data_IF_509385240527
#
_entry.id   IF_509385240527
#
_cell.length_a   1.000
_cell.length_b   1.000
_cell.length_c   1.000
_cell.angle_alpha   90.00
_cell.angle_beta   90.00
_cell.angle_gamma   90.00
#
_symmetry.space_group_name_H-M   'P 1'
#
loop_
_entity.id
_entity.type
_entity.pdbx_description
1 polymer ?
#
# COMPACT_ATOMS: atom_id res chain seq x y z
N UNK A 1 4.30 -26.74 -17.09
CA UNK A 1 5.79 -26.96 -16.44
C UNK A 1 6.52 -25.55 -16.50
N UNK A 2 6.59 -25.26 -15.41
CA UNK A 2 6.82 -23.69 -15.55
C UNK A 2 8.84 -24.03 -15.42
N UNK A 3 9.27 -22.78 -16.01
CA UNK A 3 10.59 -22.69 -16.94
C UNK A 3 12.04 -22.87 -16.07
N UNK A 4 12.02 -22.94 -14.89
CA UNK A 4 13.42 -22.93 -14.26
C UNK A 4 14.06 -24.64 -14.31
N UNK A 5 13.37 -25.93 -14.99
CA UNK A 5 13.68 -26.67 -15.63
C UNK A 5 14.62 -26.62 -16.60
N UNK A 6 15.24 -25.73 -17.54
CA UNK A 6 15.91 -25.37 -18.62
C UNK A 6 16.84 -24.85 -19.11
N UNK A 7 16.96 -23.75 -18.11
CA UNK A 7 18.12 -23.15 -17.97
C UNK A 7 19.28 -23.74 -16.54
N UNK A 8 19.72 -24.07 -16.41
CA UNK A 8 20.32 -25.28 -15.55
C UNK A 8 20.79 -24.10 -14.53
N UNK A 9 20.13 -24.45 -13.23
CA UNK A 9 20.23 -24.24 -11.76
C UNK A 9 19.22 -24.63 -10.90
N UNK A 10 18.60 -25.49 -11.48
CA UNK A 10 18.29 -26.65 -10.25
C UNK A 10 19.77 -27.46 -10.17
N UNK A 11 20.51 -26.88 -9.33
CA UNK A 11 21.02 -27.29 -8.09
C UNK A 11 20.03 -28.77 -7.82
N UNK A 12 20.56 -29.74 -8.39
CA UNK A 12 19.67 -30.74 -7.64
C UNK A 12 20.32 -31.56 -6.82
N UNK A 13 20.22 -30.91 -5.49
CA UNK A 13 20.66 -30.93 -4.09
C UNK A 13 20.37 -32.71 -3.70
N UNK A 14 20.87 -33.60 -4.74
CA UNK A 14 20.92 -34.85 -4.11
C UNK A 14 22.37 -35.23 -3.68
N UNK A 15 22.21 -34.91 -2.31
CA UNK A 15 23.34 -34.94 -0.93
C UNK A 15 24.31 -35.44 -1.18
N UNK A 16 24.48 -36.55 -1.96
CA UNK A 16 25.66 -37.15 -2.46
C UNK A 16 27.06 -36.85 -2.94
N UNK A 17 26.93 -36.28 -3.70
CA UNK A 17 28.22 -35.56 -4.76
C UNK A 17 29.14 -34.58 -4.37
N UNK A 18 28.88 -33.94 -3.25
CA UNK A 18 29.48 -32.54 -2.81
C UNK A 18 30.43 -32.64 -1.75
N UNK A 19 31.43 -32.86 -1.56
CA UNK A 19 32.21 -32.91 -0.46
C UNK A 19 31.97 -31.84 0.45
N UNK A 20 32.42 -32.12 1.88
CA UNK A 20 32.13 -31.30 3.33
C UNK A 20 32.90 -29.64 2.97
N UNK A 21 34.33 -29.67 2.07
CA UNK A 21 34.70 -28.21 1.61
C UNK A 21 34.17 -27.60 0.89
N UNK A 22 33.18 -28.46 -0.64
CA UNK A 22 32.42 -27.79 -1.43
C UNK A 22 31.36 -27.10 -0.53
N UNK A 23 30.85 -28.19 0.26
CA UNK A 23 29.50 -27.09 1.28
C UNK A 23 29.67 -25.92 1.52
N UNK A 24 31.27 -25.99 2.26
CA UNK A 24 31.55 -24.91 3.18
C UNK A 24 32.03 -24.27 2.59
N UNK A 25 32.61 -23.98 1.42
CA UNK A 25 33.07 -22.78 0.61
C UNK A 25 31.33 -22.59 -0.27
N UNK A 26 30.63 -23.05 -0.21
CA UNK A 26 29.23 -22.55 -0.45
C UNK A 26 28.53 -22.00 0.41
N UNK A 27 28.48 -22.50 1.70
CA UNK A 27 28.38 -21.60 2.59
C UNK A 27 29.02 -20.06 2.91
N UNK A 28 30.69 -20.29 2.54
CA UNK A 28 30.84 -19.01 2.82
C UNK A 28 31.01 -18.01 2.03
N UNK A 29 29.99 -18.63 0.32
CA UNK A 29 29.75 -17.42 -0.50
C UNK A 29 27.75 -16.94 0.39
N UNK A 30 27.67 -17.70 1.59
CA UNK A 30 26.34 -17.01 2.23
C UNK A 30 26.61 -16.02 2.79
N UNK A 31 27.71 -14.92 2.68
CA UNK A 31 27.56 -13.56 3.26
C UNK A 31 27.19 -12.69 2.08
N UNK A 32 25.47 -13.31 1.51
CA UNK A 32 24.98 -12.41 0.51
C UNK A 32 23.97 -11.83 1.37
N UNK A 33 24.67 -10.51 2.60
CA UNK A 33 24.10 -9.72 2.92
C UNK A 33 23.08 -8.66 2.05
N UNK A 34 23.22 -8.84 0.41
CA UNK A 34 22.74 -8.27 -0.55
C UNK A 34 20.60 -8.67 -0.69
N UNK A 35 20.13 -7.48 0.52
CA UNK A 35 18.82 -7.85 0.37
C UNK A 35 18.67 -7.44 -1.40
N UNK A 36 17.57 -8.16 -1.58
CA UNK A 36 17.18 -8.13 -3.86
C UNK A 36 15.52 -6.96 -2.84
N UNK A 37 16.26 -5.98 -3.76
CA UNK A 37 14.95 -5.20 -3.92
C UNK A 37 14.24 -5.92 -5.34
N UNK A 38 12.91 -6.24 -5.23
CA UNK A 38 11.75 -6.88 -5.92
C UNK A 38 11.17 -5.61 -6.31
N UNK A 39 11.90 -4.44 -7.65
CA UNK A 39 11.31 -3.48 -8.05
C UNK A 39 10.02 -4.05 -9.15
N UNK A 40 9.13 -3.44 -9.87
CA UNK A 40 8.05 -3.37 -10.71
C UNK A 40 7.28 -4.50 -10.60
N UNK A 41 6.95 -5.43 -9.17
CA UNK A 41 5.86 -6.53 -9.66
C UNK A 41 4.73 -6.11 -10.46
N UNK A 42 4.30 -4.75 -10.70
CA UNK A 42 3.06 -4.32 -11.40
C UNK A 42 3.40 -4.38 -12.63
N UNK A 43 4.54 -5.01 -13.52
CA UNK A 43 4.85 -5.24 -14.67
C UNK A 43 4.94 -6.79 -15.06
N UNK A 44 4.82 -7.03 -16.35
CA UNK A 44 5.21 -8.78 -16.95
C UNK A 44 6.59 -8.70 -17.63
N UNK A 45 7.44 -9.52 -16.97
CA UNK A 45 8.51 -10.28 -17.65
C UNK A 45 8.75 -11.76 -18.14
N UNK A 46 9.46 -11.40 -19.27
CA UNK A 46 9.65 -12.83 -19.65
C UNK A 46 10.92 -13.20 -19.61
N UNK A 47 11.62 -14.12 -20.05
CA UNK A 47 12.39 -14.70 -20.30
C UNK A 47 13.76 -14.15 -21.33
N UNK A 48 14.82 -13.18 -21.19
CA UNK A 48 15.56 -13.08 -22.31
C UNK A 48 15.83 -13.95 -23.11
N UNK A 49 15.74 -13.72 -24.56
CA UNK A 49 16.58 -15.47 -25.13
C UNK A 49 18.39 -14.60 -25.14
N UNK A 50 18.90 -16.15 -25.59
CA UNK A 50 20.44 -16.33 -26.15
C UNK A 50 20.35 -14.93 -27.05
N UNK A 51 21.15 -14.08 -27.01
CA UNK A 51 21.68 -12.81 -28.01
C UNK A 51 20.93 -11.65 -27.73
N UNK A 52 19.52 -11.57 -26.72
CA UNK A 52 19.49 -10.51 -26.53
C UNK A 52 19.75 -8.99 -25.38
N UNK A 53 19.94 -8.34 -25.48
CA UNK A 53 20.68 -7.20 -24.93
C UNK A 53 19.58 -6.63 -23.66
N UNK A 54 20.32 -7.35 -22.20
CA UNK A 54 19.57 -7.20 -21.27
C UNK A 54 19.84 -5.70 -20.12
N UNK A 55 19.25 -4.60 -20.03
CA UNK A 55 19.61 -3.56 -19.63
C UNK A 55 19.13 -3.24 -17.80
N UNK A 56 19.07 -3.75 -17.34
CA UNK A 56 19.09 -3.91 -15.66
C UNK A 56 18.78 -4.96 -14.86
N UNK A 57 18.95 -4.83 -13.86
CA UNK A 57 19.89 -5.50 -12.80
C UNK A 57 18.95 -6.93 -12.33
N UNK A 58 18.32 -7.37 -13.35
CA UNK A 58 17.84 -8.80 -13.43
C UNK A 58 18.27 -9.64 -14.42
N UNK A 59 19.01 -9.80 -14.78
CA UNK A 59 19.98 -10.17 -16.01
C UNK A 59 19.32 -10.94 -16.78
N UNK A 60 18.44 -11.83 -16.22
CA UNK A 60 17.80 -12.64 -17.88
C UNK A 60 16.47 -12.48 -17.97
N UNK A 61 16.05 -11.45 -17.68
CA UNK A 61 14.32 -11.03 -17.74
C UNK A 61 14.46 -9.49 -18.04
N UNK A 62 13.19 -9.12 -19.47
CA UNK A 62 12.92 -8.85 -20.15
C UNK A 62 11.41 -8.17 -20.35
N UNK A 63 10.82 -6.59 -19.69
CA UNK A 63 9.93 -6.22 -19.18
C UNK A 63 8.93 -6.12 -20.60
N UNK A 64 8.17 -6.99 -20.41
CA UNK A 64 7.08 -6.93 -21.43
C UNK A 64 5.91 -5.49 -21.65
N UNK A 65 5.52 -5.54 -20.67
CA UNK A 65 4.34 -4.63 -20.61
C UNK A 65 4.06 -4.27 -19.46
N UNK A 66 2.88 -3.75 -18.95
CA UNK A 66 1.90 -3.71 -18.19
C UNK A 66 1.52 -4.95 -17.52
N UNK A 67 1.16 -5.37 -16.36
CA UNK A 67 0.26 -6.05 -15.75
C UNK A 67 -1.04 -5.50 -15.85
N UNK A 68 -1.71 -5.44 -16.40
CA UNK A 68 -2.62 -5.12 -16.65
C UNK A 68 -4.34 -5.79 -15.78
N UNK A 69 -4.21 -7.08 -15.25
CA UNK A 69 -4.81 -7.87 -14.81
C UNK A 69 -4.92 -7.07 -13.20
N UNK A 70 -3.82 -7.22 -12.84
CA UNK A 70 -3.30 -6.66 -11.46
C UNK A 70 -3.45 -5.79 -10.95
N UNK A 71 -2.77 -3.94 -12.24
CA UNK A 71 -3.30 -2.87 -11.92
C UNK A 71 -5.08 -2.92 -11.89
N UNK A 72 -5.79 -3.27 -13.03
CA UNK A 72 -7.73 -3.24 -12.94
C UNK A 72 -8.10 -3.71 -11.73
N UNK A 73 -7.31 -4.79 -11.30
CA UNK A 73 -7.64 -5.35 -9.37
C UNK A 73 -7.38 -4.54 -8.47
N UNK A 74 -5.91 -3.66 -8.59
CA UNK A 74 -5.84 -2.54 -7.25
C UNK A 74 -6.44 -1.55 -7.78
N UNK A 75 -7.10 -1.11 -9.03
CA UNK A 75 -7.82 0.15 -9.32
C UNK A 75 -9.36 0.19 -8.35
N UNK A 76 -9.57 -1.72 -8.83
CA UNK A 76 -11.33 -1.99 -8.34
C UNK A 76 -11.30 -1.67 -7.26
N UNK A 77 -10.19 -2.21 -6.11
CA UNK A 77 -10.24 -2.85 -4.63
C UNK A 77 -10.12 -1.50 -3.89
N UNK A 78 -9.35 -0.11 -4.74
CA UNK A 78 -9.40 1.25 -3.98
C UNK A 78 -10.73 1.63 -4.46
N UNK A 79 -11.51 1.38 -5.41
CA UNK A 79 -12.80 2.03 -5.96
C UNK A 79 -13.43 1.49 -4.70
N UNK A 80 -14.01 0.05 -4.44
CA UNK A 80 -14.80 -0.42 -3.69
C UNK A 80 -14.33 -0.22 -2.45
N UNK A 81 -13.38 -0.19 -1.83
CA UNK A 81 -13.01 0.84 -0.41
C UNK A 81 -13.16 1.91 -0.74
N UNK A 82 -12.84 2.66 -1.50
CA UNK A 82 -13.08 4.15 -1.31
C UNK A 82 -14.34 4.76 -1.52
N UNK A 83 -14.94 4.34 -2.55
CA UNK A 83 -16.57 4.99 -3.43
C UNK A 83 -15.96 5.78 -4.48
N UNK A 84 -14.99 5.41 -5.05
CA UNK A 84 -14.18 6.36 -6.01
C UNK A 84 -14.74 5.68 -7.28
N UNK A 85 -15.36 6.71 -7.87
CA UNK A 85 -16.22 6.29 -9.23
C UNK A 85 -15.43 5.82 -10.56
N UNK A 86 -14.13 6.34 -10.25
CA UNK A 86 -13.21 5.88 -11.72
C UNK A 86 -11.84 6.42 -10.55
N UNK A 87 -10.73 5.47 -10.73
CA UNK A 87 -9.24 5.64 -10.30
C UNK A 87 -8.69 4.83 -11.32
N UNK A 88 -8.12 5.29 -11.69
CA UNK A 88 -6.77 4.89 -12.82
C UNK A 88 -5.44 5.07 -12.05
N UNK A 89 -4.48 4.07 -12.03
CA UNK A 89 -3.43 3.88 -11.54
C UNK A 89 -2.58 4.61 -12.32
N UNK A 90 -1.47 6.00 -11.32
CA UNK A 90 -0.58 6.72 -12.26
C UNK A 90 0.67 6.28 -12.91
N UNK A 91 1.03 6.36 -14.09
CA UNK A 91 2.19 5.95 -14.67
C UNK A 91 3.34 6.27 -14.05
N UNK A 92 3.62 7.34 -13.13
CA UNK A 92 4.73 7.23 -12.40
C UNK A 92 4.74 6.14 -10.92
N UNK A 93 3.53 5.48 -10.67
CA UNK A 93 4.03 4.11 -9.89
C UNK A 93 4.13 2.99 -10.48
N UNK A 94 5.28 2.73 -10.42
CA UNK A 94 5.60 1.43 -11.43
C UNK A 94 6.01 0.20 -10.15
N UNK A 95 5.80 0.49 -8.80
CA UNK A 95 6.02 -0.84 -7.86
C UNK A 95 5.12 -0.13 -6.81
N UNK A 96 4.74 -0.89 -5.58
CA UNK A 96 4.22 -0.80 -4.71
C UNK A 96 5.43 -0.73 -3.38
N UNK A 97 6.10 -0.85 -3.59
CA UNK A 97 7.12 -0.46 -1.85
C UNK A 97 7.19 1.06 -1.93
N UNK A 98 8.01 1.15 -0.68
CA UNK A 98 7.61 2.63 0.13
C UNK A 98 7.18 3.70 -0.61
N UNK A 99 8.29 3.97 -1.41
CA UNK A 99 7.90 5.45 -2.77
C UNK A 99 6.73 5.31 -3.56
N UNK A 100 6.38 3.74 -3.64
CA UNK A 100 5.19 3.54 -5.05
C UNK A 100 3.81 3.46 -3.81
N UNK A 101 3.82 3.44 -2.60
CA UNK A 101 2.61 3.33 -1.71
C UNK A 101 2.68 4.81 -1.80
N UNK A 102 3.65 5.39 -1.07
CA UNK A 102 3.50 7.04 -0.92
C UNK A 102 2.92 7.72 -1.82
N UNK A 103 3.37 7.07 -3.07
CA UNK A 103 2.29 8.16 -4.34
C UNK A 103 0.92 7.54 -4.11
N UNK A 104 0.79 6.41 -4.33
CA UNK A 104 -0.42 5.90 -4.30
C UNK A 104 -1.25 6.50 -3.56
N UNK A 105 -1.02 7.02 -2.08
CA UNK A 105 -1.59 7.11 -0.81
C UNK A 105 -1.68 8.79 -1.35
N UNK A 106 -1.40 9.33 -2.03
CA UNK A 106 -1.55 10.84 -2.62
C UNK A 106 -2.02 11.05 -3.72
N UNK A 107 -2.20 10.09 -4.58
CA UNK A 107 -2.77 9.92 -5.85
C UNK A 107 -4.41 9.66 -5.37
N UNK A 108 -4.97 8.81 -4.54
CA UNK A 108 -6.25 8.29 -4.46
C UNK A 108 -6.68 8.87 -3.10
N UNK A 109 -5.64 9.87 -2.47
CA UNK A 109 -6.23 11.09 -1.61
C UNK A 109 -6.82 12.25 -2.67
N UNK A 110 -5.89 12.70 -3.37
CA UNK A 110 -6.45 13.62 -4.67
C UNK A 110 -7.88 13.42 -4.81
N UNK A 111 -7.75 11.65 -5.91
CA UNK A 111 -9.28 11.81 -6.59
C UNK A 111 -10.57 11.27 -5.82
N UNK A 112 -10.04 10.86 -4.24
CA UNK A 112 -11.59 11.19 -3.28
C UNK A 112 -11.85 12.35 -3.13
N UNK A 113 -10.98 13.31 -2.70
CA UNK A 113 -10.94 14.45 -2.51
C UNK A 113 -11.94 15.22 -3.42
N UNK A 114 -11.42 15.23 -4.51
CA UNK A 114 -12.05 15.45 -5.97
C UNK A 114 -13.38 15.49 -6.53
N UNK A 115 -13.50 13.51 -6.14
CA UNK A 115 -15.02 13.52 -6.49
C UNK A 115 -15.77 13.77 -4.96
N UNK A 116 -15.73 13.68 -3.73
CA UNK A 116 -16.63 14.19 -2.74
C UNK A 116 -16.56 16.03 -3.09
N UNK A 117 -15.80 16.70 -3.50
CA UNK A 117 -15.87 18.39 -3.75
C UNK A 117 -16.75 18.49 -4.54
N UNK A 118 -16.88 17.20 -6.08
CA UNK A 118 -17.81 17.89 -7.27
C UNK A 118 -19.27 17.57 -6.83
N UNK A 119 -19.38 16.31 -5.90
CA UNK A 119 -20.35 16.06 -5.12
C UNK A 119 -21.09 17.01 -4.65
N UNK A 120 -20.81 17.53 -3.43
CA UNK A 120 -21.01 18.46 -2.58
C UNK A 120 -21.54 19.89 -3.48
N UNK A 121 -20.61 20.16 -4.20
CA UNK A 121 -20.48 21.00 -5.17
C UNK A 121 -22.21 21.36 -5.91
N UNK A 122 -22.12 19.72 -6.49
CA UNK A 122 -23.56 19.52 -7.33
C UNK A 122 -24.86 19.64 -6.35
N UNK A 123 -24.40 19.16 -5.13
CA UNK A 123 -25.35 19.90 -4.30
C UNK A 123 -25.80 21.03 -3.54
N UNK A 124 -25.00 21.28 -3.33
CA UNK A 124 -25.05 23.02 -3.18
C UNK A 124 -25.85 23.72 -4.02
N UNK A 125 -25.56 23.58 -5.39
CA UNK A 125 -26.04 24.43 -6.19
C UNK A 125 -27.06 23.61 -7.16
N UNK A 126 -27.79 22.61 -6.80
CA UNK A 126 -29.18 22.09 -7.04
C UNK A 126 -29.99 22.84 -6.07
N UNK A 127 -31.48 22.61 -6.96
CA UNK A 127 -32.68 22.89 -5.82
C UNK A 127 -33.80 21.67 -5.59
N UNK A 128 -34.67 22.02 -5.58
CA UNK A 128 -35.92 20.87 -4.87
C UNK A 128 -35.43 19.74 -4.84
N UNK A 129 -36.11 18.62 -5.89
CA UNK A 129 -36.57 17.25 -5.85
C UNK A 129 -35.24 17.17 -6.06
N UNK A 130 -34.31 17.28 -7.23
CA UNK A 130 -32.88 17.21 -7.66
C UNK A 130 -31.73 17.29 -6.26
N UNK A 131 -31.94 18.27 -5.65
CA UNK A 131 -30.97 18.47 -4.16
C UNK A 131 -30.86 17.26 -3.47
N UNK A 132 -32.56 17.10 -3.12
CA UNK A 132 -32.94 15.57 -2.87
C UNK A 132 -32.17 14.34 -2.88
N UNK A 133 -32.23 14.51 -4.57
CA UNK A 133 -31.79 13.31 -4.81
C UNK A 133 -30.38 13.18 -4.68
N UNK A 134 -29.65 14.09 -4.80
CA UNK A 134 -27.94 14.34 -4.73
C UNK A 134 -28.00 13.81 -3.34
N UNK A 135 -28.83 14.79 -2.43
CA UNK A 135 -28.58 14.32 -1.33
C UNK A 135 -28.33 12.43 -0.44
N UNK A 136 -29.38 12.03 -0.74
CA UNK A 136 -29.83 11.31 -0.64
C UNK A 136 -28.30 10.08 -1.11
N UNK A 137 -28.19 10.33 -2.41
CA UNK A 137 -27.25 9.23 -2.78
C UNK A 137 -25.56 9.58 -2.31
N UNK A 138 -25.62 10.57 -1.91
CA UNK A 138 -24.28 11.30 -0.77
C UNK A 138 -24.04 10.52 0.59
N UNK A 139 -25.46 10.83 1.02
CA UNK A 139 -25.63 9.96 2.64
C UNK A 139 -25.25 8.77 2.09
N UNK A 140 -25.87 7.81 1.50
CA UNK A 140 -25.46 6.46 1.36
C UNK A 140 -24.24 6.17 0.46
N UNK A 141 -23.64 6.54 0.07
CA UNK A 141 -22.60 6.47 -0.45
C UNK A 141 -21.54 6.33 0.44
N UNK A 142 -21.31 7.73 1.39
CA UNK A 142 -19.75 7.78 1.73
C UNK A 142 -20.18 8.23 3.52
N UNK A 143 -22.25 7.60 3.67
CA UNK A 143 -22.18 7.94 5.41
C UNK A 143 -22.50 9.00 5.70
N UNK A 144 -21.96 10.01 4.94
CA UNK A 144 -22.63 11.71 5.19
C UNK A 144 -23.68 11.49 6.55
N UNK A 145 -23.48 12.42 7.74
CA UNK A 145 -24.73 12.63 7.79
C UNK A 145 -26.15 14.03 7.44
N UNK A 146 -27.22 13.79 7.57
CA UNK A 146 -28.26 14.84 7.11
C UNK A 146 -27.66 16.37 7.98
N UNK A 147 -27.17 16.29 8.94
CA UNK A 147 -26.39 17.65 9.36
C UNK A 147 -25.02 18.15 9.21
N UNK A 148 -24.27 16.97 8.84
CA UNK A 148 -22.89 17.03 7.93
C UNK A 148 -23.43 17.77 6.05
N UNK A 149 -24.04 17.14 5.67
CA UNK A 149 -24.56 17.42 4.73
C UNK A 149 -25.03 19.24 4.71
N UNK A 150 -25.71 19.25 5.70
CA UNK A 150 -26.34 20.75 5.73
C UNK A 150 -25.20 21.62 5.78
N UNK A 151 -24.24 21.32 6.54
CA UNK A 151 -23.11 22.08 6.95
C UNK A 151 -22.31 22.33 5.43
N UNK A 152 -22.36 20.93 4.30
CA UNK A 152 -21.76 21.45 3.60
C UNK A 152 -22.07 22.85 2.35
N UNK A 153 -23.11 23.10 3.18
CA UNK A 153 -23.66 24.36 2.03
C UNK A 153 -22.67 25.36 2.20
N UNK A 154 -22.05 25.83 3.77
CA UNK A 154 -21.24 26.58 3.99
C UNK A 154 -19.48 26.29 4.21
N UNK A 155 -19.35 25.03 5.05
CA UNK A 155 -17.93 24.69 4.47
C UNK A 155 -17.90 23.25 3.89
N UNK A 156 -17.55 23.25 2.63
CA UNK A 156 -17.16 21.81 1.65
C UNK A 156 -16.06 21.29 2.33
N UNK A 157 -14.78 21.91 2.53
CA UNK A 157 -13.38 21.55 2.96
C UNK A 157 -13.48 20.56 4.56
N UNK A 158 -14.70 21.30 4.71
CA UNK A 158 -14.99 20.39 6.44
C UNK A 158 -15.12 19.19 6.48
N UNK A 159 -16.35 19.28 5.45
CA UNK A 159 -17.15 17.60 5.20
C UNK A 159 -16.35 16.81 4.44
N UNK A 160 -15.62 16.98 3.77
CA UNK A 160 -14.39 16.14 2.90
C UNK A 160 -13.50 15.51 4.18
N UNK A 161 -12.81 16.66 4.88
CA UNK A 161 -11.89 15.82 5.86
C UNK A 161 -12.59 14.98 6.62
N UNK A 162 -13.58 15.29 7.58
CA UNK A 162 -14.47 13.95 8.15
C UNK A 162 -14.64 13.43 7.67
N UNK A 163 -15.32 13.43 6.48
CA UNK A 163 -15.97 11.76 5.33
C UNK A 163 -14.72 11.19 5.70
N UNK A 164 -13.74 11.44 4.81
CA UNK A 164 -12.13 10.79 5.01
C UNK A 164 -11.76 10.26 6.29
N UNK A 165 -11.64 10.89 7.73
CA UNK A 165 -11.58 10.45 8.72
C UNK A 165 -12.23 9.21 8.90
N UNK A 166 -13.64 9.38 8.57
CA UNK A 166 -14.71 8.50 9.42
C UNK A 166 -14.26 7.20 8.28
N UNK A 167 -14.29 7.16 6.87
CA UNK A 167 -14.17 6.25 6.00
C UNK A 167 -12.97 5.39 6.35
N UNK A 168 -11.80 5.57 6.74
CA UNK A 168 -11.12 5.38 7.34
C UNK A 168 -10.82 4.93 8.53
N UNK A 169 -11.42 4.77 9.08
CA UNK A 169 -11.46 4.66 10.98
C UNK A 169 -10.47 5.18 11.78
N UNK A 170 -10.12 6.45 11.23
CA UNK A 170 -9.38 7.45 11.97
C UNK A 170 -9.11 7.58 13.36
N UNK A 171 -10.04 7.66 14.23
CA UNK A 171 -10.91 7.69 15.48
C UNK A 171 -10.62 6.59 15.96
N UNK A 172 -10.66 5.51 15.62
CA UNK A 172 -10.93 3.95 16.19
C UNK A 172 -9.33 3.71 16.51
N UNK A 173 -8.30 3.86 15.10
CA UNK A 173 -6.90 3.68 15.03
C UNK A 173 -6.45 4.34 16.11
N UNK A 174 -6.21 5.51 16.29
CA UNK A 174 -6.29 6.63 17.29
C UNK A 174 -6.26 6.05 18.77
N UNK A 175 -7.47 5.30 19.34
CA UNK A 175 -7.98 4.94 20.34
C UNK A 175 -7.22 3.48 20.46
N UNK A 176 -6.77 2.84 19.60
CA UNK A 176 -5.74 1.51 19.15
C UNK A 176 -4.89 1.74 20.05
N UNK A 177 -4.22 3.16 19.23
CA UNK A 177 -2.68 3.46 20.03
C UNK A 177 -2.77 3.98 21.26
N UNK A 178 -3.83 4.79 21.71
CA UNK A 178 -4.04 5.18 22.87
C UNK A 178 -3.86 4.17 24.10
N UNK A 179 -4.56 2.91 23.96
CA UNK A 179 -5.20 2.33 24.83
C UNK A 179 -4.30 0.91 24.61
N UNK A 180 -3.10 0.79 23.75
CA UNK A 180 -2.48 0.03 23.41
C UNK A 180 -1.39 -0.24 24.92
N UNK A 181 -1.58 -1.43 25.37
CA UNK A 181 -0.61 -1.47 26.77
C UNK A 181 1.07 -2.23 26.45
N UNK A 182 0.80 -3.01 25.18
CA UNK A 182 2.31 -2.72 25.08
C UNK A 182 3.14 -1.62 24.31
N UNK A 183 2.82 -0.85 24.30
CA UNK A 183 3.25 0.33 23.84
C UNK A 183 3.68 1.20 25.03
N UNK A 184 5.17 2.01 25.11
CA UNK A 184 4.81 2.87 25.99
C UNK A 184 4.70 4.08 25.46
N UNK A 185 4.95 5.62 26.10
CA UNK A 185 4.59 7.03 25.81
C UNK A 185 5.52 7.16 24.35
N UNK A 186 6.63 7.20 24.69
CA UNK A 186 7.58 7.32 23.21
C UNK A 186 7.18 6.51 21.94
N UNK A 187 6.90 5.26 22.29
CA UNK A 187 5.65 4.72 20.69
C UNK A 187 5.02 4.52 20.72
N UNK A 188 3.94 5.10 20.97
CA UNK A 188 2.87 5.70 20.80
C UNK A 188 2.81 7.45 20.26
N UNK A 189 3.98 8.01 20.84
CA UNK A 189 3.82 9.21 19.67
C UNK A 189 4.82 9.00 18.64
N UNK A 190 5.85 8.01 18.69
CA UNK A 190 6.24 7.57 17.03
C UNK A 190 4.96 7.11 16.56
N UNK A 191 4.09 6.15 16.70
CA UNK A 191 2.51 5.73 15.90
C UNK A 191 2.24 6.79 15.81
N UNK A 192 1.94 7.39 16.22
CA UNK A 192 0.55 8.50 16.11
C UNK A 192 1.58 9.50 14.81
N UNK A 193 2.91 10.14 14.95
CA UNK A 193 3.40 10.86 14.44
C UNK A 193 3.51 9.96 12.50
N UNK A 194 3.23 8.33 12.43
CA UNK A 194 3.41 7.55 11.47
C UNK A 194 2.62 7.41 10.69
N UNK A 195 1.32 7.10 11.78
CA UNK A 195 -0.01 6.44 10.93
C UNK A 195 -0.67 8.24 10.49
N UNK A 196 -0.50 9.71 11.75
CA UNK A 196 -1.26 10.40 11.43
C UNK A 196 -0.58 11.71 10.66
N UNK A 197 0.15 11.39 10.90
CA UNK A 197 1.39 13.05 10.01
C UNK A 197 1.71 13.72 10.56
N UNK A 198 1.37 14.16 12.00
CA UNK A 198 1.57 14.71 12.81
C UNK A 198 2.59 15.11 14.42
N UNK A 199 3.49 15.66 14.78
CA UNK A 199 3.79 15.73 15.71
C UNK A 199 3.39 15.83 17.11
N UNK A 200 3.66 15.12 17.89
CA UNK A 200 2.58 15.11 19.33
C UNK A 200 4.23 14.93 20.31
N UNK A 201 3.90 15.28 21.95
CA UNK A 201 4.92 15.07 23.02
C UNK A 201 4.27 13.88 23.76
N UNK A 202 5.19 13.53 24.52
CA UNK A 202 4.50 12.65 25.52
C UNK A 202 3.59 13.38 26.64
N UNK A 203 3.75 14.95 26.75
CA UNK A 203 3.04 15.50 28.06
C UNK A 203 1.87 15.72 27.02
N UNK A 204 1.53 15.93 25.58
CA UNK A 204 0.61 15.86 25.08
C UNK A 204 -0.78 15.00 25.69
N UNK A 205 -0.11 13.94 25.53
CA UNK A 205 -0.57 12.36 25.91
C UNK A 205 -1.50 12.38 27.44
N UNK A 206 -0.95 13.48 27.96
CA UNK A 206 -1.48 13.20 29.39
C UNK A 206 -3.00 13.73 29.62
N UNK A 207 -3.38 14.67 28.38
CA UNK A 207 -4.68 14.97 28.45
C UNK A 207 -5.32 14.51 27.01
N UNK A 208 -5.43 12.91 27.43
CA UNK A 208 -6.28 12.36 26.07
C UNK A 208 -7.28 12.85 25.05
N UNK A 209 -8.28 13.42 25.67
CA UNK A 209 -9.44 13.84 25.32
C UNK A 209 -9.27 15.13 24.76
N UNK A 210 -8.46 16.14 24.90
CA UNK A 210 -8.23 17.14 24.35
C UNK A 210 -6.91 16.79 23.03
N UNK A 211 -6.27 16.11 23.60
CA UNK A 211 -5.32 16.07 22.40
C UNK A 211 -6.22 14.38 21.17
N UNK A 212 -6.96 14.18 21.28
CA UNK A 212 -7.55 12.76 20.47
C UNK A 212 -8.46 14.35 19.40
N UNK A 213 -8.65 15.09 19.58
CA UNK A 213 -9.49 15.83 18.88
C UNK A 213 -8.15 16.65 18.20
N UNK A 214 -7.52 17.38 19.07
CA UNK A 214 -6.32 17.71 18.24
C UNK A 214 -5.12 17.18 17.20
N UNK A 215 -5.44 15.83 17.38
CA UNK A 215 -4.24 14.74 16.09
C UNK A 215 -5.70 14.30 15.27
N UNK A 216 -7.15 14.16 15.68
CA UNK A 216 -7.80 14.21 14.41
C UNK A 216 -7.98 14.94 13.76
N UNK A 217 -8.21 16.34 14.21
CA UNK A 217 -7.78 17.29 13.41
C UNK A 217 -7.39 18.29 12.50
N UNK A 218 -5.66 17.33 12.54
CA UNK A 218 -4.66 18.18 12.38
C UNK A 218 -4.10 16.93 11.91
N UNK A 219 -4.89 15.74 11.44
CA UNK A 219 -4.12 14.58 10.14
C UNK A 219 -3.70 15.14 9.02
N UNK A 220 -2.55 14.34 8.31
CA UNK A 220 -2.34 14.84 7.39
C UNK A 220 -3.55 13.27 6.74
N UNK A 221 -4.08 13.75 5.36
CA UNK A 221 -5.17 13.21 4.90
C UNK A 221 -4.61 11.70 4.39
N UNK A 222 -3.85 12.06 3.30
CA UNK A 222 -2.84 11.41 2.72
C UNK A 222 -2.42 10.03 3.70
N UNK A 223 -1.86 10.20 4.94
CA UNK A 223 -1.59 9.09 5.98
C UNK A 223 -2.44 8.69 6.37
N UNK A 224 -3.89 9.35 6.28
CA UNK A 224 -5.04 8.63 6.95
C UNK A 224 -5.52 7.43 5.79
N UNK A 225 -5.33 7.94 4.51
CA UNK A 225 -5.58 7.00 3.16
C UNK A 225 -4.70 5.89 3.19
N UNK A 226 -3.44 6.47 3.27
CA UNK A 226 -2.17 5.50 3.06
C UNK A 226 -2.37 4.05 4.22
N UNK A 227 -3.07 3.98 4.97
CA UNK A 227 -3.43 3.14 6.27
C UNK A 227 -3.97 1.83 5.16
N UNK A 228 -4.97 2.41 4.69
CA UNK A 228 -6.12 1.38 3.57
C UNK A 228 -5.13 1.01 2.20
N UNK A 229 -4.97 2.15 1.79
CA UNK A 229 -3.74 1.90 0.86
C UNK A 229 -2.46 1.00 0.76
N UNK A 230 -2.16 0.96 1.88
CA UNK A 230 -0.82 -0.27 2.32
C UNK A 230 -1.49 -1.57 2.14
N UNK A 231 -2.31 -1.53 2.87
CA UNK A 231 -3.30 -3.16 2.87
C UNK A 231 -3.14 -3.56 1.55
N UNK A 232 -4.00 -2.59 0.69
CA UNK A 232 -4.42 -3.01 -0.59
C UNK A 232 -3.16 -3.22 -1.38
N UNK A 233 -2.37 -2.78 -1.17
CA UNK A 233 -1.14 -2.46 -2.24
C UNK A 233 -0.09 -4.06 -1.47
N UNK A 234 0.03 -3.58 -0.22
CA UNK A 234 0.67 -5.38 0.37
C UNK A 234 -0.11 -6.57 -0.39
N UNK A 235 -1.73 -6.71 -0.60
CA UNK A 235 -2.29 -7.83 -1.01
C UNK A 235 -1.77 -7.77 -2.64
N UNK A 236 -2.16 -6.42 -3.13
CA UNK A 236 -1.46 -7.53 -4.57
C UNK A 236 -0.43 -7.34 -5.02
N UNK A 237 0.79 -7.23 -4.11
CA UNK A 237 2.11 -7.70 -3.93
C UNK A 237 1.91 -9.49 -4.02
N UNK A 238 1.01 -9.56 -3.08
CA UNK A 238 0.66 -11.48 -3.18
C UNK A 238 -0.32 -12.17 -3.99
N UNK A 239 -0.95 -10.82 -5.23
CA UNK A 239 -1.74 -10.71 -6.19
C UNK A 239 -1.03 -11.12 -7.93
N UNK A 240 0.60 -10.50 -7.51
CA UNK A 240 1.30 -10.72 -8.26
C UNK A 240 1.95 -11.94 -8.70
N UNK A 241 1.62 -12.58 -10.24
CA UNK A 241 2.64 -13.74 -10.51
C UNK A 241 3.73 -13.70 -10.21
N UNK A 242 4.35 -12.47 -11.05
CA UNK A 242 5.70 -12.27 -10.82
C UNK A 242 6.45 -12.28 -9.30
N UNK A 243 5.81 -11.59 -8.40
CA UNK A 243 6.01 -11.64 -6.80
C UNK A 243 5.81 -12.99 -6.32
N UNK A 244 4.81 -13.87 -6.49
CA UNK A 244 4.60 -15.43 -6.45
C UNK A 244 6.08 -16.15 -6.89
N UNK A 245 6.33 -16.18 -7.90
CA UNK A 245 7.57 -17.12 -8.96
C UNK A 245 8.52 -16.73 -8.06
N UNK A 246 9.04 -15.07 -8.18
CA UNK A 246 10.54 -14.78 -7.84
C UNK A 246 10.96 -15.42 -6.23
N UNK A 247 9.48 -15.38 -5.11
CA UNK A 247 9.88 -15.55 -3.30
C UNK A 247 9.91 -16.97 -3.64
N UNK A 248 9.19 -17.41 -4.19
CA UNK A 248 8.92 -19.11 -4.21
C UNK A 248 10.11 -20.00 -4.77
N UNK A 249 10.71 -19.28 -5.67
CA UNK A 249 11.79 -19.75 -6.35
C UNK A 249 13.26 -19.38 -5.28
N UNK A 250 13.50 -18.31 -5.11
CA UNK A 250 14.39 -18.38 -4.26
C UNK A 250 14.37 -18.64 -2.98
N UNK A 251 13.22 -19.23 -2.64
CA UNK A 251 12.89 -19.65 -0.94
C UNK A 251 13.68 -21.24 -1.87
N UNK A 252 13.20 -21.82 -2.45
CA UNK A 252 13.66 -23.30 -3.27
C UNK A 252 15.22 -23.14 -3.43
N UNK A 253 15.71 -22.62 -3.64
CA UNK A 253 17.18 -21.75 -3.91
C UNK A 253 17.95 -22.00 -3.25
N UNK A 254 17.50 -21.41 -1.85
CA UNK A 254 18.59 -20.70 -0.96
C UNK A 254 18.01 -22.09 0.20
N UNK A 255 17.27 -22.91 0.54
CA UNK A 255 16.21 -23.78 1.49
C UNK A 255 16.20 -22.74 2.42
N UNK A 256 15.89 -21.51 2.55
CA UNK A 256 15.95 -20.61 3.46
C UNK A 256 14.83 -20.08 3.65
N UNK A 257 13.92 -19.82 4.79
CA UNK A 257 12.72 -18.79 5.02
C UNK A 257 13.00 -17.46 4.30
N UNK A 258 12.40 -16.81 3.87
CA UNK A 258 12.45 -15.53 3.73
C UNK A 258 11.43 -14.56 4.46
N UNK A 259 11.66 -13.54 4.36
CA UNK A 259 11.14 -12.19 4.97
C UNK A 259 11.26 -10.72 4.39
N UNK A 260 10.23 -10.33 3.76
CA UNK A 260 9.92 -8.83 3.04
C UNK A 260 9.49 -7.55 4.33
N UNK A 261 10.26 -6.91 3.87
CA UNK A 261 10.19 -5.44 4.66
C UNK A 261 9.33 -4.53 4.10
N UNK A 262 9.32 -3.39 4.47
CA UNK A 262 8.11 -2.48 4.63
C UNK A 262 8.49 -1.60 3.02
N UNK A 263 10.02 -1.46 2.13
CA UNK A 263 10.55 -1.19 0.79
C UNK A 263 10.72 -2.31 0.12
N UNK A 264 10.14 -3.59 0.66
CA UNK A 264 9.73 -4.76 -0.72
C UNK A 264 11.68 -5.57 -0.96
N UNK A 265 12.03 -5.32 0.38
CA UNK A 265 13.60 -5.97 0.88
C UNK A 265 13.07 -7.25 0.83
N UNK A 266 13.82 -8.45 0.00
CA UNK A 266 13.23 -9.82 0.26
C UNK A 266 15.08 -10.18 1.24
N UNK A 267 14.85 -10.69 2.27
CA UNK A 267 16.14 -11.20 3.05
C UNK A 267 16.11 -12.87 3.55
N UNK A 268 16.80 -13.43 4.30
CA UNK A 268 16.74 -14.45 4.82
C UNK A 268 16.30 -14.32 6.04
N UNK A 269 15.46 -15.19 7.07
CA UNK A 269 14.74 -15.12 7.94
C UNK A 269 15.73 -15.96 8.88
#
# INVERSE_FOLDING_TARGET
KGYLARTGGGLNWNSETLTREQKDRLASYQDIEEKLKISNYLRIYRSAKQNEVVHSAEDNFIEVGKDMNLISKLEKEIQDKLGIKSYNLPNSIKSLDLEGKELLAKSVTGDLQSELQNKLTDYKNASGDNKKKIGEEIIQKYGISNSDLATAEKNIPEIIRGTILKSSNAENNLKEILNNKNLNDDEKVKEIGRKFGISVTIEDLKNNSQISQDIIKNASLERIVAQDTDKIANKMRWESQFFKDFYANTQKLTNRPLVIDEDDFVWYA
#
